data_IF_388744271007
#
_entry.id   IF_388744271007
#
_cell.length_a   1.000
_cell.length_b   1.000
_cell.length_c   1.000
_cell.angle_alpha   90.00
_cell.angle_beta   90.00
_cell.angle_gamma   90.00
#
_symmetry.space_group_name_H-M   'P 1'
#
loop_
_entity.id
_entity.type
_entity.pdbx_description
1 polymer ?
#
# COMPACT_ATOMS: atom_id res chain seq x y z
N UNK A 1 -8.19 1.96 14.54
CA UNK A 1 -6.48 2.30 14.20
C UNK A 1 -6.60 1.93 12.87
N UNK A 2 -5.47 2.28 12.25
CA UNK A 2 -5.51 2.57 10.63
C UNK A 2 -3.61 1.70 10.14
N UNK A 3 -3.49 0.90 9.72
CA UNK A 3 -2.51 0.77 9.36
C UNK A 3 -2.18 1.44 7.86
N UNK A 4 -0.89 2.28 7.84
CA UNK A 4 -0.34 2.70 6.84
C UNK A 4 0.64 1.85 5.92
N UNK A 5 1.06 1.85 4.76
CA UNK A 5 1.88 1.13 4.28
C UNK A 5 2.86 1.63 3.42
N UNK A 6 4.28 1.68 3.20
CA UNK A 6 5.28 2.46 2.35
C UNK A 6 6.18 2.38 1.97
N UNK A 7 5.86 1.63 0.86
CA UNK A 7 7.13 1.02 0.44
C UNK A 7 8.59 1.84 -0.17
N UNK A 8 9.76 1.15 -0.31
CA UNK A 8 11.22 2.43 -0.20
C UNK A 8 10.89 2.82 -1.20
N UNK A 9 10.43 3.07 -2.43
CA UNK A 9 10.57 3.41 -4.06
C UNK A 9 9.61 4.59 -3.49
N UNK A 10 9.55 5.46 -2.77
CA UNK A 10 9.36 7.29 -2.90
C UNK A 10 8.82 7.96 -1.50
N UNK A 11 10.40 8.68 -1.38
CA UNK A 11 9.48 9.77 -0.60
C UNK A 11 8.45 10.69 -0.53
N UNK A 12 7.60 10.94 -1.85
CA UNK A 12 6.05 10.28 -2.55
C UNK A 12 5.40 10.24 -1.76
N UNK A 13 5.67 8.65 -1.54
CA UNK A 13 4.51 7.76 -0.90
C UNK A 13 4.39 8.00 0.68
N UNK A 14 5.84 8.73 1.04
CA UNK A 14 6.06 9.00 2.62
C UNK A 14 4.97 10.04 2.80
N UNK A 15 5.16 10.83 1.91
CA UNK A 15 5.09 12.65 2.09
C UNK A 15 3.25 12.25 2.17
N UNK A 16 2.74 11.76 0.76
CA UNK A 16 1.34 11.48 1.20
C UNK A 16 0.55 11.25 1.96
N UNK A 17 1.36 10.06 3.02
CA UNK A 17 1.32 8.88 3.77
C UNK A 17 0.84 10.09 5.05
N UNK A 18 1.63 10.95 5.56
CA UNK A 18 2.24 11.90 6.43
C UNK A 18 0.98 12.47 6.13
N UNK A 19 0.64 13.20 4.88
CA UNK A 19 -0.17 14.54 4.99
C UNK A 19 -1.80 14.08 5.13
N UNK A 20 -2.23 12.88 4.86
CA UNK A 20 -3.20 11.62 5.29
C UNK A 20 -3.52 11.38 6.41
N UNK A 21 -2.36 11.09 7.11
CA UNK A 21 -2.27 10.90 8.78
C UNK A 21 -2.56 11.74 9.35
N UNK A 22 -2.07 13.30 8.99
CA UNK A 22 -2.53 14.20 10.15
C UNK A 22 -3.90 14.87 9.86
N UNK A 23 -4.52 14.64 8.82
CA UNK A 23 -5.95 14.69 8.21
C UNK A 23 -6.77 13.83 8.99
N UNK A 24 -6.49 12.49 9.78
CA UNK A 24 -7.26 11.30 9.83
C UNK A 24 -7.66 11.70 11.64
N UNK A 25 -9.10 11.07 11.73
CA UNK A 25 -9.26 11.54 13.44
C UNK A 25 -8.47 10.46 13.86
N UNK A 26 -8.57 8.90 13.28
CA UNK A 26 -7.84 7.66 13.68
C UNK A 26 -6.60 7.88 13.74
N UNK A 27 -5.80 7.17 14.79
CA UNK A 27 -4.36 6.73 14.95
C UNK A 27 -3.89 5.84 13.75
N UNK A 28 -2.83 6.42 13.35
CA UNK A 28 -2.45 5.77 12.00
C UNK A 28 -0.77 5.02 12.69
N UNK A 29 -0.76 4.15 12.46
CA UNK A 29 0.76 3.54 12.18
C UNK A 29 1.50 3.04 10.79
N UNK A 30 2.59 3.92 10.37
CA UNK A 30 3.00 3.62 9.74
C UNK A 30 3.84 3.00 9.34
N UNK A 31 3.78 1.59 8.32
CA UNK A 31 5.00 0.63 8.12
C UNK A 31 5.63 0.95 7.14
N UNK A 32 6.62 0.96 6.96
CA UNK A 32 7.97 1.25 5.97
C UNK A 32 9.18 0.46 5.90
N UNK A 33 10.08 0.77 5.04
CA UNK A 33 11.21 0.03 5.28
C UNK A 33 12.31 1.49 5.01
N UNK A 34 11.85 2.67 4.72
CA UNK A 34 12.03 3.88 5.35
C UNK A 34 12.56 4.49 6.47
N UNK A 35 13.62 5.35 6.62
CA UNK A 35 14.07 5.61 8.05
C UNK A 35 12.91 6.69 8.12
N UNK A 36 12.49 6.20 9.79
CA UNK A 36 11.04 7.11 10.37
C UNK A 36 11.80 8.63 10.25
N UNK A 37 10.27 9.75 9.55
CA UNK A 37 10.92 10.58 9.57
C UNK A 37 11.19 11.81 10.81
N UNK A 38 12.03 12.29 11.01
CA UNK A 38 11.86 13.75 12.43
C UNK A 38 10.21 13.79 12.54
N UNK A 39 9.65 14.38 11.62
CA UNK A 39 8.84 15.76 11.70
C UNK A 39 7.52 14.31 12.13
N UNK A 40 7.63 13.06 12.47
CA UNK A 40 6.43 11.82 12.41
C UNK A 40 6.54 11.46 13.52
N UNK A 41 5.58 12.09 14.61
CA UNK A 41 4.78 11.86 16.08
C UNK A 41 4.52 10.31 16.26
N UNK A 42 3.52 9.56 15.39
CA UNK A 42 2.58 8.76 15.43
C UNK A 42 3.93 7.53 15.57
N UNK A 43 3.36 6.14 15.56
CA UNK A 43 3.60 5.07 15.84
C UNK A 43 4.23 4.41 14.47
N UNK A 44 5.08 3.87 14.48
CA UNK A 44 6.36 3.32 13.26
C UNK A 44 6.52 2.14 13.25
N UNK A 45 5.99 1.43 12.63
CA UNK A 45 6.80 -0.08 12.41
C UNK A 45 7.96 -0.47 11.35
N UNK A 46 9.23 -0.64 12.08
CA UNK A 46 10.04 -0.33 10.76
C UNK A 46 10.44 -2.33 10.16
N UNK A 47 10.44 -1.63 8.94
CA UNK A 47 10.29 -2.86 8.04
C UNK A 47 11.75 -3.54 7.35
N UNK A 48 12.49 -4.24 7.23
CA UNK A 48 13.69 -4.97 6.43
C UNK A 48 13.15 -4.13 4.84
N UNK A 49 14.35 -4.04 4.03
CA UNK A 49 14.25 -4.25 2.82
C UNK A 49 14.47 -5.13 2.29
N UNK A 50 14.08 -5.25 0.64
CA UNK A 50 13.20 -6.14 -0.02
C UNK A 50 13.81 -6.73 -1.18
N UNK A 51 15.15 -5.23 -1.38
CA UNK A 51 15.58 -5.14 -2.80
C UNK A 51 16.61 -6.39 -3.07
N UNK A 52 16.79 -6.80 -4.40
CA UNK A 52 17.87 -8.21 -4.82
C UNK A 52 18.11 -8.18 -6.47
N UNK A 53 19.38 -7.54 -6.37
CA UNK A 53 19.96 -7.55 -7.77
C UNK A 53 20.01 -8.72 -8.61
N UNK A 54 19.51 -9.90 -8.21
CA UNK A 54 18.93 -11.20 -9.35
C UNK A 54 17.81 -11.93 -8.48
N UNK A 55 16.80 -11.77 -8.59
CA UNK A 55 15.98 -12.54 -7.71
C UNK A 55 14.90 -13.35 -8.28
N UNK A 56 14.83 -14.56 -7.47
CA UNK A 56 14.47 -15.58 -8.13
C UNK A 56 12.77 -15.71 -8.25
N UNK A 57 12.05 -16.29 -9.07
CA UNK A 57 10.91 -15.47 -9.91
C UNK A 57 10.33 -14.77 -9.21
N UNK A 58 10.58 -13.05 -8.89
CA UNK A 58 10.26 -12.00 -8.53
C UNK A 58 8.66 -11.77 -8.80
N UNK A 59 7.82 -12.74 -9.70
CA UNK A 59 6.47 -12.09 -9.82
C UNK A 59 5.44 -13.39 -9.71
N UNK A 60 6.05 -14.37 -9.49
CA UNK A 60 5.19 -15.61 -9.69
C UNK A 60 4.64 -15.58 -10.62
N UNK A 61 4.88 -16.12 -11.99
CA UNK A 61 4.79 -15.99 -13.18
C UNK A 61 3.94 -14.92 -13.23
N UNK A 62 4.15 -13.32 -12.94
CA UNK A 62 3.06 -12.71 -13.55
C UNK A 62 1.97 -11.98 -12.80
N UNK A 63 2.00 -12.76 -11.53
CA UNK A 63 0.81 -12.60 -10.74
C UNK A 63 0.94 -11.42 -9.92
N UNK A 64 2.25 -11.24 -9.38
CA UNK A 64 2.29 -10.19 -8.45
C UNK A 64 3.51 -9.54 -8.98
N UNK A 65 3.93 -8.25 -8.29
CA UNK A 65 5.14 -7.17 -8.09
C UNK A 65 6.02 -7.85 -7.81
N UNK A 66 6.26 -8.28 -6.68
CA UNK A 66 7.32 -8.45 -5.94
C UNK A 66 7.44 -9.14 -4.91
N UNK A 67 7.65 -11.07 -5.12
CA UNK A 67 7.71 -12.00 -4.31
C UNK A 67 8.60 -13.13 -4.48
N UNK A 68 9.47 -12.88 -4.47
CA UNK A 68 11.05 -13.12 -5.12
C UNK A 68 10.88 -14.52 -3.90
N UNK A 69 11.45 -15.75 -4.60
CA UNK A 69 11.89 -16.93 -3.73
C UNK A 69 12.63 -17.07 -2.93
N UNK A 70 12.95 -17.24 -1.37
CA UNK A 70 13.88 -17.57 -0.60
C UNK A 70 14.43 -16.57 -0.03
N UNK A 71 14.04 -15.06 -0.44
CA UNK A 71 14.69 -14.04 -0.03
C UNK A 71 14.26 -13.27 1.19
N UNK A 72 14.98 -13.15 2.17
CA UNK A 72 14.95 -13.51 3.41
C UNK A 72 14.01 -12.10 4.57
N UNK A 73 14.86 -11.27 3.80
CA UNK A 73 13.93 -9.43 3.72
C UNK A 73 12.78 -9.32 3.80
N UNK A 74 12.08 -9.71 2.33
CA UNK A 74 10.53 -10.12 2.02
C UNK A 74 9.95 -10.71 3.04
N UNK A 75 10.35 -11.99 3.46
CA UNK A 75 9.81 -13.68 4.40
C UNK A 75 9.64 -12.25 5.57
N UNK A 76 11.04 -11.86 6.21
CA UNK A 76 10.56 -10.91 7.35
C UNK A 76 9.83 -9.48 7.54
N UNK A 77 9.77 -8.82 6.20
CA UNK A 77 9.00 -8.31 6.35
C UNK A 77 7.51 -8.41 6.45
N UNK A 78 7.40 -9.43 5.59
CA UNK A 78 6.11 -9.81 5.71
C UNK A 78 5.24 -10.57 7.05
N UNK A 79 6.09 -10.98 7.05
CA UNK A 79 5.91 -11.50 8.63
C UNK A 79 5.66 -10.55 9.62
N UNK A 80 6.38 -9.15 9.63
CA UNK A 80 6.07 -8.00 10.68
C UNK A 80 5.01 -7.41 10.39
N UNK A 81 4.75 -7.34 9.04
CA UNK A 81 2.72 -6.64 9.07
C UNK A 81 2.12 -7.67 9.35
N UNK A 82 2.26 -9.22 8.95
CA UNK A 82 0.83 -10.50 9.85
C UNK A 82 1.37 -10.20 11.29
N UNK A 83 2.43 -10.23 11.81
CA UNK A 83 1.96 -9.92 13.18
C UNK A 83 1.82 -8.64 14.08
N UNK A 84 2.09 -7.56 13.09
CA UNK A 84 1.29 -6.52 13.80
C UNK A 84 0.06 -6.19 13.27
N UNK A 85 -0.97 -6.89 12.22
CA UNK A 85 -2.22 -7.08 11.91
C UNK A 85 -2.94 -7.90 12.93
N UNK A 86 -1.91 -9.22 13.63
CA UNK A 86 -2.61 -9.67 14.67
C UNK A 86 -2.47 -8.96 15.88
N UNK A 87 -1.88 -8.39 16.19
CA UNK A 87 -1.17 -7.76 17.65
C UNK A 87 -2.60 -6.74 17.43
N UNK A 88 -2.43 -5.50 16.77
CA UNK A 88 -3.11 -4.39 16.93
C UNK A 88 -4.92 -4.49 16.26
N UNK A 89 -4.63 -5.45 15.56
CA UNK A 89 -6.28 -6.08 15.12
C UNK A 89 -7.07 -4.20 14.28
N UNK A 90 -5.99 -3.97 13.11
CA UNK A 90 -6.49 -2.62 12.61
C UNK A 90 -7.64 -2.86 12.50
N UNK A 91 -8.71 -1.56 11.97
CA UNK A 91 -9.89 -1.52 11.14
C UNK A 91 -9.70 -1.29 9.74
N UNK A 92 -8.44 -0.85 9.13
CA UNK A 92 -8.38 -0.38 8.16
C UNK A 92 -6.83 -1.22 7.98
N UNK A 93 -6.51 -1.23 6.67
CA UNK A 93 -5.51 -1.23 6.09
C UNK A 93 -4.80 -0.36 4.97
N UNK A 94 -3.90 0.51 4.43
CA UNK A 94 -4.09 1.36 3.97
C UNK A 94 -2.53 0.99 2.88
N UNK A 95 -2.54 0.06 1.66
CA UNK A 95 -1.54 -0.11 0.81
C UNK A 95 -1.05 1.04 0.14
N UNK A 96 0.01 1.55 0.08
CA UNK A 96 0.33 2.38 -1.33
C UNK A 96 1.16 1.60 -1.86
N UNK A 97 0.34 1.16 -3.04
CA UNK A 97 1.26 0.77 -4.04
C UNK A 97 1.20 -0.86 -4.06
N UNK A 98 1.83 -1.67 -2.70
CA UNK A 98 2.14 -2.77 -2.88
C UNK A 98 0.90 -4.11 -2.99
N UNK A 99 0.87 -4.87 -4.03
CA UNK A 99 -0.13 -5.62 -4.09
C UNK A 99 -0.08 -6.79 -3.18
N UNK A 100 1.07 -6.96 -2.73
CA UNK A 100 1.37 -8.53 -1.88
C UNK A 100 1.08 -7.64 -0.20
N UNK A 101 1.66 -6.28 0.13
CA UNK A 101 1.18 -5.93 1.72
C UNK A 101 -0.63 -6.17 1.48
N UNK A 102 -1.25 -5.86 0.48
CA UNK A 102 -3.12 -5.48 0.30
C UNK A 102 -3.20 -6.88 0.78
N UNK A 103 -3.35 -7.82 -0.61
CA UNK A 103 -3.17 -9.31 -0.59
C UNK A 103 -3.25 -9.74 0.85
N UNK A 104 -1.85 -9.92 1.99
CA UNK A 104 -1.78 -10.47 2.74
C UNK A 104 -2.49 -9.87 3.85
N UNK A 105 -2.79 -8.23 4.12
CA UNK A 105 -3.78 -7.75 5.16
C UNK A 105 -5.38 -8.42 4.88
N UNK A 106 -5.99 -8.33 3.83
CA UNK A 106 -7.15 -8.71 2.76
C UNK A 106 -7.36 -10.47 3.21
N UNK A 107 -5.85 -11.40 3.29
CA UNK A 107 -6.09 -12.99 3.97
C UNK A 107 -6.15 -12.70 5.50
N UNK A 108 -5.70 -11.71 6.32
CA UNK A 108 -5.48 -11.31 7.28
C UNK A 108 -7.42 -11.08 8.15
N UNK A 109 -8.09 -11.07 7.12
CA UNK A 109 -9.40 -10.43 7.49
C UNK A 109 -9.48 -8.64 7.90
N UNK A 110 -8.72 -8.45 7.09
CA UNK A 110 -8.49 -6.35 7.41
C UNK A 110 -9.05 -6.05 5.71
N UNK A 111 -10.18 -5.03 6.28
CA UNK A 111 -10.00 -3.91 4.81
C UNK A 111 -9.08 -3.54 4.69
N UNK A 112 -9.09 -3.20 3.17
CA UNK A 112 -7.80 -2.80 2.42
C UNK A 112 -8.53 -1.62 1.54
N UNK A 113 -7.48 -0.45 1.50
CA UNK A 113 -7.73 0.52 0.86
C UNK A 113 -6.01 0.76 -0.18
N UNK A 114 -6.72 0.80 -1.41
CA UNK A 114 -5.10 0.62 -2.31
C UNK A 114 -5.09 2.18 -3.00
N UNK A 115 -4.01 3.21 -2.88
CA UNK A 115 -3.38 4.05 -3.60
C UNK A 115 -3.39 3.36 -5.01
N UNK A 116 -4.17 4.11 -5.81
CA UNK A 116 -4.21 3.91 -6.82
C UNK A 116 -3.11 5.12 -7.72
N UNK A 117 -2.60 4.37 -8.83
CA UNK A 117 -1.90 4.90 -9.64
C UNK A 117 -2.14 5.45 -10.96
N UNK A 118 -1.42 6.26 -11.34
CA UNK A 118 -1.54 6.03 -13.07
C UNK A 118 -0.91 5.98 -13.95
N UNK A 119 -2.05 5.89 -15.19
CA UNK A 119 -1.11 4.79 -16.35
C UNK A 119 -1.81 3.53 -16.60
N UNK A 120 -1.24 2.58 -17.69
CA UNK A 120 -1.91 1.30 -17.90
C UNK A 120 -1.49 0.60 -16.75
N UNK A 121 -2.45 0.40 -15.94
CA UNK A 121 -1.94 -0.72 -14.62
C UNK A 121 -3.61 -1.74 -14.84
N UNK A 122 -3.90 -2.09 -15.72
CA UNK A 122 -4.17 -3.41 -16.31
C UNK A 122 -3.81 -4.91 -16.56
N UNK A 123 -2.40 -4.89 -15.75
CA UNK A 123 -1.33 -6.04 -15.63
C UNK A 123 -1.96 -7.13 -14.43
N UNK A 124 -2.06 -8.03 -14.48
CA UNK A 124 -2.61 -8.89 -13.72
C UNK A 124 -2.54 -8.82 -12.20
N UNK A 125 -1.30 -8.28 -11.98
CA UNK A 125 -0.75 -7.67 -10.41
C UNK A 125 -1.54 -6.62 -9.84
N UNK A 126 -1.86 -5.74 -10.68
CA UNK A 126 -2.52 -4.37 -10.62
C UNK A 126 -4.18 -4.81 -10.38
N UNK A 127 -4.42 -5.87 -11.33
CA UNK A 127 -5.68 -6.31 -10.55
C UNK A 127 -6.12 -6.55 -9.53
N UNK A 128 -5.58 -7.65 -9.41
CA UNK A 128 -5.45 -7.93 -8.13
C UNK A 128 -5.42 -7.10 -7.19
N UNK A 129 -4.94 -6.60 -7.21
CA UNK A 129 -4.47 -5.66 -5.76
C UNK A 129 -5.35 -4.62 -5.49
N UNK A 130 -6.32 -4.21 -7.13
CA UNK A 130 -7.79 -3.49 -7.67
C UNK A 130 -8.47 -3.75 -7.07
N UNK A 131 -9.07 -5.62 -7.22
CA UNK A 131 -10.01 -6.02 -6.95
C UNK A 131 -10.33 -6.49 -5.55
N UNK A 132 -8.95 -6.78 -4.58
CA UNK A 132 -8.99 -7.26 -3.54
C UNK A 132 -9.17 -5.65 -2.57
N UNK A 133 -9.55 -4.38 -3.24
CA UNK A 133 -9.47 -3.71 -2.12
C UNK A 133 -11.30 -3.37 -2.13
N UNK A 134 -11.36 -3.11 -0.80
CA UNK A 134 -12.69 -2.44 -0.44
C UNK A 134 -12.94 -1.24 -0.81
N UNK A 135 -11.89 -0.11 -1.31
CA UNK A 135 -11.57 1.28 -1.55
C UNK A 135 -10.33 1.32 -2.72
N UNK A 136 -10.42 2.04 -3.33
CA UNK A 136 -9.49 2.70 -4.41
C UNK A 136 -8.95 4.41 -3.65
N UNK A 137 -7.86 4.66 -3.39
CA UNK A 137 -7.69 6.30 -3.32
C UNK A 137 -7.04 6.40 -4.91
N UNK A 138 -7.68 7.45 -5.15
CA UNK A 138 -7.27 8.06 -6.40
C UNK A 138 -6.63 9.52 -6.05
N UNK A 139 -5.27 9.83 -6.14
CA UNK A 139 -4.95 11.33 -5.56
C UNK A 139 -4.90 12.03 -6.90
N UNK A 140 -6.07 12.13 -7.86
CA UNK A 140 -6.06 12.94 -8.61
C UNK A 140 -7.63 13.42 -8.92
N UNK A 141 -8.11 14.67 -9.71
CA UNK A 141 -10.05 15.10 -9.77
C UNK A 141 -10.59 14.05 -10.36
N UNK A 142 -11.97 13.65 -10.19
CA UNK A 142 -12.52 12.61 -10.45
C UNK A 142 -13.15 13.02 -11.96
N UNK A 143 -12.88 14.30 -12.48
CA UNK A 143 -12.72 15.25 -14.23
C UNK A 143 -12.12 14.25 -14.92
N UNK A 144 -11.18 13.73 -14.48
CA UNK A 144 -9.94 13.02 -15.36
C UNK A 144 -9.44 11.81 -14.92
N UNK A 145 -10.81 10.53 -15.07
CA UNK A 145 -10.60 9.64 -14.72
C UNK A 145 -9.55 8.40 -15.56
N UNK A 146 -9.24 7.22 -14.99
CA UNK A 146 -8.11 6.20 -15.47
C UNK A 146 -9.03 6.15 -16.76
N UNK A 147 -8.08 6.30 -18.18
CA UNK A 147 -8.91 5.33 -19.19
C UNK A 147 -8.42 3.72 -18.79
N UNK A 148 -10.33 3.37 -19.49
CA UNK A 148 -10.69 1.55 -19.29
C UNK A 148 -10.25 1.13 -18.04
N UNK A 149 -10.08 1.94 -16.97
CA UNK A 149 -10.68 1.10 -16.19
C UNK A 149 -12.44 0.86 -15.62
N UNK A 150 -12.62 -0.49 -15.49
CA UNK A 150 -13.78 -1.28 -15.59
C UNK A 150 -14.80 -0.50 -14.29
N UNK A 151 -15.75 -0.52 -14.91
CA UNK A 151 -17.16 0.03 -13.67
C UNK A 151 -16.91 -0.36 -12.58
N UNK A 152 -16.78 -1.23 -11.91
CA UNK A 152 -16.35 -1.66 -10.62
C UNK A 152 -15.55 -1.03 -9.71
N UNK A 153 -14.41 -0.84 -10.47
CA UNK A 153 -13.26 0.19 -9.84
C UNK A 153 -13.93 1.47 -9.78
N UNK A 154 -14.36 2.35 -10.21
CA UNK A 154 -14.47 3.65 -10.40
C UNK A 154 -15.61 3.28 -9.41
N UNK A 155 -16.73 2.68 -8.99
CA UNK A 155 -17.64 2.99 -8.07
C UNK A 155 -16.84 2.52 -6.62
N UNK A 156 -15.67 2.26 -6.47
CA UNK A 156 -15.29 2.27 -5.37
C UNK A 156 -14.08 2.95 -5.22
N UNK A 157 -14.03 3.84 -6.15
CA UNK A 157 -12.78 5.12 -6.12
C UNK A 157 -13.56 6.03 -5.40
N UNK A 158 -12.25 6.63 -4.24
CA UNK A 158 -12.85 7.96 -3.85
C UNK A 158 -11.31 8.97 -4.30
N UNK A 159 -12.04 9.72 -5.37
CA UNK A 159 -10.97 10.58 -6.04
C UNK A 159 -10.50 12.00 -4.73
N UNK A 160 -9.35 12.29 -4.01
CA UNK A 160 -9.11 13.35 -3.24
C UNK A 160 -8.61 14.47 -3.86
N UNK A 161 -8.19 14.95 -5.53
CA UNK A 161 -7.68 15.79 -6.08
C UNK A 161 -6.07 15.22 -5.48
N UNK A 162 -5.48 16.63 -5.58
CA UNK A 162 -4.10 16.58 -5.68
C UNK A 162 -3.74 16.41 -3.82
N UNK A 163 -2.82 15.66 -3.24
CA UNK A 163 -2.70 16.03 -2.08
C UNK A 163 -1.04 16.82 -1.89
N UNK A 164 -1.19 17.89 -1.16
CA UNK A 164 -0.25 18.83 -1.14
C UNK A 164 0.49 18.97 0.69
N UNK A 165 1.40 19.47 0.96
CA UNK A 165 2.17 19.50 2.45
C UNK A 165 1.29 21.57 2.14
N UNK A 166 1.57 22.12 1.01
CA UNK A 166 1.61 23.77 1.01
C UNK A 166 -0.04 24.11 0.74
#
# INVERSE_FOLDING_TARGET
MIGYYVHHQGRGHLHRAMCIASRTPDQVTLLSSLPRPAAWTGPWVPLPTDTADDPLDPTAGGRLHWVPLHHPGHRERMGIIAQWIRRESPSLFVSDVSVEAAALARLMGVPVVVAAMRGDRKDPAHRLGYDLADALLAPWPHTVPEPGWPAHWHAKTVHTGSISRY
#
